data_IF_133589482723
#
_entry.id   IF_133589482723
#
_cell.length_a   1.000
_cell.length_b   1.000
_cell.length_c   1.000
_cell.angle_alpha   90.00
_cell.angle_beta   90.00
_cell.angle_gamma   90.00
#
_symmetry.space_group_name_H-M   'P 1'
#
loop_
_entity.id
_entity.type
_entity.pdbx_description
1 polymer ?
#
# COMPACT_ATOMS: atom_id res chain seq x y z
N UNK A 1 11.44 -1.00 9.19
CA UNK A 1 10.71 -0.66 8.02
C UNK A 1 11.43 -0.59 6.85
N UNK A 2 11.28 -1.61 5.82
CA UNK A 2 12.25 -1.33 4.36
C UNK A 2 11.28 -0.70 3.36
N UNK A 3 11.47 0.16 2.63
CA UNK A 3 11.13 0.89 1.10
C UNK A 3 12.05 0.75 -0.22
N UNK A 4 11.60 0.48 -0.91
CA UNK A 4 11.98 0.40 -2.12
C UNK A 4 11.90 1.31 -2.92
N UNK A 5 13.07 1.98 -3.52
CA UNK A 5 13.33 3.29 -4.33
C UNK A 5 14.10 2.97 -5.67
N UNK A 6 12.97 3.07 -6.87
CA UNK A 6 13.55 2.45 -8.31
C UNK A 6 14.71 3.56 -8.82
N UNK A 7 15.72 3.05 -8.83
CA UNK A 7 17.14 4.09 -9.31
C UNK A 7 17.69 3.68 -10.48
N UNK A 8 18.30 4.88 -11.19
CA UNK A 8 19.28 4.90 -12.22
C UNK A 8 20.30 5.00 -11.86
N UNK A 9 20.95 4.74 -10.44
CA UNK A 9 22.43 4.74 -10.28
C UNK A 9 22.49 4.07 -8.43
N UNK A 10 23.92 3.40 -7.99
CA UNK A 10 23.41 2.59 -7.14
C UNK A 10 23.91 3.16 -5.63
N UNK A 11 24.04 4.79 -5.59
CA UNK A 11 24.15 5.56 -4.84
C UNK A 11 22.57 6.38 -4.66
N UNK A 12 22.79 6.71 -3.37
CA UNK A 12 21.17 7.64 -2.64
C UNK A 12 21.23 9.11 -3.60
N UNK A 13 22.52 9.95 -4.24
CA UNK A 13 22.05 11.02 -5.46
C UNK A 13 21.79 10.68 -6.34
N UNK A 14 21.87 9.28 -6.76
CA UNK A 14 21.47 8.85 -8.25
C UNK A 14 19.63 9.56 -8.07
N UNK A 15 19.25 9.55 -9.38
CA UNK A 15 17.87 10.29 -9.61
C UNK A 15 17.26 9.25 -9.57
N UNK A 16 15.60 9.43 -9.37
CA UNK A 16 14.56 8.13 -9.46
C UNK A 16 14.37 7.69 -10.57
N UNK A 17 14.34 6.69 -10.85
CA UNK A 17 14.10 5.55 -11.94
C UNK A 17 12.48 6.36 -12.02
N UNK A 18 12.79 6.81 -13.79
CA UNK A 18 11.33 7.45 -14.83
C UNK A 18 9.73 6.44 -14.75
N UNK A 19 10.64 5.35 -14.51
CA UNK A 19 9.34 3.97 -14.57
C UNK A 19 9.89 3.00 -14.05
N UNK A 20 8.77 2.35 -13.15
CA UNK A 20 8.86 1.48 -12.59
C UNK A 20 9.65 0.25 -13.07
N UNK A 21 8.90 -0.43 -14.34
CA UNK A 21 9.52 -1.22 -15.18
C UNK A 21 10.64 -1.36 -15.67
N UNK A 22 11.14 -0.04 -15.87
CA UNK A 22 12.16 0.25 -16.83
C UNK A 22 13.50 0.36 -15.71
N UNK A 23 13.61 0.38 -14.71
CA UNK A 23 14.59 0.68 -13.70
C UNK A 23 15.66 -0.37 -13.81
N UNK A 24 16.67 -0.60 -13.91
CA UNK A 24 17.56 -1.16 -13.85
C UNK A 24 18.21 -1.84 -12.08
N UNK A 25 17.14 -1.66 -11.51
CA UNK A 25 17.40 -1.69 -9.96
C UNK A 25 16.94 -0.55 -9.19
N UNK A 26 16.79 -0.92 -7.55
CA UNK A 26 16.06 -0.17 -6.69
C UNK A 26 17.04 -0.21 -5.43
N UNK A 27 17.34 0.79 -4.77
CA UNK A 27 17.95 0.94 -3.79
C UNK A 27 16.75 0.66 -2.21
N UNK A 28 17.09 -0.26 -1.51
CA UNK A 28 16.34 -0.55 -0.50
C UNK A 28 16.47 -0.13 0.43
N UNK A 29 15.80 1.05 1.39
CA UNK A 29 16.60 1.66 2.64
C UNK A 29 16.13 0.74 3.89
N UNK A 30 16.61 0.78 4.79
CA UNK A 30 15.88 0.57 5.99
C UNK A 30 15.69 1.87 6.87
N UNK A 31 14.23 2.43 6.91
CA UNK A 31 13.71 3.58 7.82
C UNK A 31 14.62 3.58 8.72
N UNK A 32 14.86 2.87 9.87
CA UNK A 32 14.97 2.75 11.40
C UNK A 32 16.74 3.49 11.18
N UNK A 33 17.00 2.84 10.43
CA UNK A 33 19.18 2.67 10.10
C UNK A 33 19.31 3.64 8.92
N UNK A 34 18.55 4.00 8.15
CA UNK A 34 18.84 4.48 7.10
C UNK A 34 19.91 4.07 6.01
N UNK A 35 20.31 2.70 6.42
CA UNK A 35 21.25 1.65 6.00
C UNK A 35 20.36 1.45 4.29
N UNK A 36 20.70 1.13 3.60
CA UNK A 36 20.54 0.59 2.07
C UNK A 36 21.25 -0.61 1.49
N UNK A 37 20.88 -1.55 0.96
CA UNK A 37 20.92 -2.40 -0.16
C UNK A 37 20.47 -1.66 -2.07
N UNK A 38 21.54 -2.80 -2.76
CA UNK A 38 21.17 -2.22 -4.10
C UNK A 38 20.64 -3.75 -4.77
N UNK A 39 19.19 -3.58 -5.57
CA UNK A 39 18.72 -4.89 -5.55
C UNK A 39 18.68 -4.86 -7.18
N UNK A 40 19.86 -5.47 -8.52
CA UNK A 40 19.46 -5.09 -9.63
C UNK A 40 18.28 -5.86 -10.15
N UNK A 41 17.84 -5.29 -11.16
CA UNK A 41 16.79 -6.11 -11.98
C UNK A 41 17.15 -6.99 -13.34
N UNK A 42 16.61 -7.81 -13.55
CA UNK A 42 17.59 -8.74 -14.38
C UNK A 42 17.32 -8.48 -15.69
N UNK A 43 18.45 -7.59 -16.61
CA UNK A 43 18.34 -7.09 -18.15
C UNK A 43 17.12 -7.60 -19.32
N UNK A 44 16.95 -9.19 -19.20
CA UNK A 44 16.50 -9.86 -20.08
C UNK A 44 15.00 -10.20 -19.38
N UNK A 45 14.68 -9.69 -18.36
CA UNK A 45 13.40 -9.99 -18.08
C UNK A 45 12.48 -8.60 -18.44
N UNK A 46 13.13 -7.62 -18.42
CA UNK A 46 12.83 -6.21 -19.00
C UNK A 46 11.88 -6.20 -19.77
N UNK A 47 12.72 -7.17 -20.86
CA UNK A 47 11.69 -6.86 -22.94
C UNK A 47 10.67 -7.37 -22.62
N UNK A 48 10.12 -8.46 -21.58
CA UNK A 48 9.18 -9.78 -22.29
C UNK A 48 8.18 -9.32 -21.94
N UNK A 49 7.82 -8.41 -21.14
CA UNK A 49 6.60 -8.42 -20.42
C UNK A 49 6.20 -7.72 -20.01
N UNK A 50 4.28 -7.59 -20.51
CA UNK A 50 3.53 -6.43 -20.25
C UNK A 50 3.61 -5.56 -18.94
N UNK A 51 3.82 -6.42 -18.06
CA UNK A 51 3.90 -6.55 -16.59
C UNK A 51 5.22 -6.59 -16.05
N UNK A 52 5.70 -5.67 -15.40
CA UNK A 52 7.14 -5.77 -14.92
C UNK A 52 7.40 -6.81 -13.76
N UNK A 53 7.09 -8.14 -14.29
CA UNK A 53 7.23 -9.22 -13.40
C UNK A 53 8.66 -9.06 -12.67
N UNK A 54 9.61 -8.83 -13.45
CA UNK A 54 11.02 -8.73 -12.21
C UNK A 54 11.18 -7.81 -11.73
N UNK A 55 10.60 -6.35 -11.89
CA UNK A 55 10.80 -5.44 -11.23
C UNK A 55 9.79 -5.93 -9.66
N UNK A 56 9.11 -6.45 -9.95
CA UNK A 56 7.81 -6.94 -8.60
C UNK A 56 8.50 -7.76 -7.66
N UNK A 57 9.22 -9.16 -8.46
CA UNK A 57 9.84 -10.00 -7.99
C UNK A 57 11.13 -9.26 -6.86
N UNK A 58 11.76 -8.56 -7.73
CA UNK A 58 13.53 -7.93 -7.22
C UNK A 58 12.44 -7.32 -5.66
N UNK A 59 11.34 -6.48 -5.35
CA UNK A 59 11.09 -5.63 -4.52
C UNK A 59 10.02 -6.46 -4.15
N UNK A 60 9.33 -7.49 -4.10
CA UNK A 60 8.64 -8.32 -3.09
C UNK A 60 9.54 -9.14 -2.14
N UNK A 61 10.50 -9.46 -2.83
CA UNK A 61 11.72 -10.42 -2.31
C UNK A 61 12.42 -9.84 -1.28
N UNK A 62 12.59 -8.68 -1.12
CA UNK A 62 13.05 -7.66 0.02
C UNK A 62 12.14 -7.62 1.28
N UNK A 63 10.93 -7.58 1.47
CA UNK A 63 9.93 -7.74 2.43
C UNK A 63 9.99 -6.45 2.58
N UNK A 64 9.54 -5.37 1.21
CA UNK A 64 9.51 -3.88 1.73
C UNK A 64 7.85 -3.88 2.09
N UNK A 65 7.95 -2.68 2.45
CA UNK A 65 6.43 -2.11 2.88
C UNK A 65 6.29 -1.07 1.93
N UNK A 66 6.86 -0.10 1.05
CA UNK A 66 6.38 0.25 -0.26
C UNK A 66 7.48 0.75 -1.05
N UNK A 67 7.55 1.01 -2.11
CA UNK A 67 8.08 1.84 -3.52
C UNK A 67 7.66 2.81 -3.48
N UNK A 68 8.75 3.40 -4.10
CA UNK A 68 8.72 4.80 -4.84
C UNK A 68 9.46 5.02 -6.11
N UNK A 69 9.05 5.96 -7.04
CA UNK A 69 8.81 5.58 -8.60
C UNK A 69 8.60 6.35 -9.10
N UNK A 70 9.13 7.12 -10.14
CA UNK A 70 8.33 8.38 -10.90
C UNK A 70 7.06 7.74 -11.47
N UNK A 71 6.84 6.71 -12.73
CA UNK A 71 5.84 6.41 -13.22
C UNK A 71 5.73 4.62 -12.88
N UNK A 72 3.92 4.63 -12.86
CA UNK A 72 3.28 2.52 -12.99
C UNK A 72 2.81 2.69 -13.57
N UNK A 73 2.40 1.87 -14.07
CA UNK A 73 1.03 1.53 -14.66
C UNK A 73 0.51 1.03 -13.82
N UNK A 74 -0.94 0.97 -13.36
CA UNK A 74 -1.82 0.83 -13.18
C UNK A 74 -1.83 -1.12 -12.43
N UNK A 75 -1.50 -2.04 -13.41
CA UNK A 75 -1.21 -3.19 -13.75
C UNK A 75 -0.32 -3.72 -12.39
N UNK A 76 0.47 -3.06 -12.52
CA UNK A 76 1.78 -3.45 -11.58
C UNK A 76 1.56 -2.62 -10.17
N UNK A 77 0.92 -1.07 -10.36
CA UNK A 77 0.41 -0.46 -8.99
C UNK A 77 -0.59 -1.37 -8.27
N UNK A 78 -1.52 -2.12 -8.94
CA UNK A 78 -2.49 -2.82 -8.30
C UNK A 78 -2.02 -4.43 -7.65
N UNK A 79 -0.95 -5.04 -8.79
CA UNK A 79 -0.31 -6.48 -8.35
C UNK A 79 0.80 -5.78 -6.73
N UNK A 80 1.73 -4.55 -6.54
CA UNK A 80 2.14 -4.00 -5.63
C UNK A 80 1.15 -4.24 -4.07
N UNK A 81 0.01 -3.57 -4.85
CA UNK A 81 -1.39 -2.99 -3.21
C UNK A 81 -1.96 -4.59 -3.13
N UNK A 82 -2.01 -5.25 -4.17
CA UNK A 82 -2.16 -6.96 -3.40
C UNK A 82 -1.17 -7.76 -2.75
N UNK A 83 -0.12 -7.72 -3.12
CA UNK A 83 1.19 -8.35 -2.16
C UNK A 83 1.44 -7.38 -1.10
N UNK A 84 0.45 -6.13 -0.51
CA UNK A 84 0.52 -5.64 0.79
C UNK A 84 1.46 -4.50 0.67
N UNK A 85 2.32 -4.04 -0.57
CA UNK A 85 3.22 -3.15 -1.23
C UNK A 85 2.54 -1.94 -0.96
N UNK A 86 2.90 -0.93 -0.39
CA UNK A 86 2.58 0.71 -1.01
C UNK A 86 2.75 1.14 -1.69
N UNK A 87 2.40 1.80 -2.86
CA UNK A 87 3.13 2.54 -4.15
C UNK A 87 3.06 3.88 -4.30
N UNK A 88 4.30 4.86 -4.17
CA UNK A 88 4.25 6.14 -4.17
C UNK A 88 5.12 6.41 -5.36
N UNK A 89 3.88 7.19 -6.19
CA UNK A 89 4.64 7.85 -7.92
C UNK A 89 5.28 9.30 -7.50
N UNK A 90 5.61 10.12 -8.95
CA UNK A 90 5.91 11.17 -9.10
C UNK A 90 7.17 11.76 -8.32
N UNK A 91 8.28 10.48 -7.97
CA UNK A 91 9.67 10.84 -7.42
C UNK A 91 10.42 11.25 -8.85
N UNK A 92 9.97 11.13 -9.88
CA UNK A 92 10.86 11.79 -11.13
C UNK A 92 11.20 13.17 -10.58
N UNK A 93 12.56 13.36 -11.57
CA UNK A 93 13.35 14.23 -10.96
C UNK A 93 13.93 14.54 -9.89
N UNK A 94 13.66 13.72 -8.95
CA UNK A 94 14.21 13.76 -7.66
C UNK A 94 15.32 12.92 -7.36
N UNK A 95 16.71 13.58 -6.58
CA UNK A 95 17.12 12.21 -6.22
C UNK A 95 16.55 11.03 -5.13
N UNK A 96 17.05 9.72 -5.09
CA UNK A 96 17.07 8.72 -3.98
C UNK A 96 16.78 9.12 -2.40
N UNK A 97 17.47 9.95 -2.41
CA UNK A 97 17.60 10.33 -1.31
C UNK A 97 16.77 11.73 -0.68
N UNK A 98 16.30 13.01 -2.03
CA UNK A 98 15.01 13.46 -1.47
C UNK A 98 13.71 12.93 -1.56
N UNK A 99 13.66 11.63 -2.39
CA UNK A 99 12.29 10.62 -2.53
C UNK A 99 12.14 10.36 -1.18
N UNK A 100 13.21 9.16 -0.43
CA UNK A 100 13.13 8.88 1.01
C UNK A 100 12.85 10.03 2.15
N UNK A 101 13.45 11.35 2.34
CA UNK A 101 13.06 11.98 3.42
C UNK A 101 11.62 12.30 3.20
N UNK A 102 11.17 12.82 1.70
CA UNK A 102 9.91 12.97 1.72
C UNK A 102 8.70 12.06 1.49
N UNK A 103 9.06 10.51 1.55
CA UNK A 103 8.10 9.72 2.10
C UNK A 103 7.96 9.78 3.77
N UNK A 104 9.33 9.78 4.43
CA UNK A 104 9.30 9.90 5.38
C UNK A 104 8.68 10.73 6.17
N UNK A 105 8.34 12.01 5.89
CA UNK A 105 7.73 13.21 6.05
C UNK A 105 5.96 12.81 5.60
N UNK A 106 5.96 12.80 4.25
CA UNK A 106 4.37 12.23 4.70
C UNK A 106 3.78 11.36 4.59
N UNK A 107 4.57 10.15 4.62
CA UNK A 107 4.00 8.98 4.41
C UNK A 107 4.14 8.65 6.53
N UNK A 108 4.44 9.28 7.09
CA UNK A 108 4.83 8.98 8.71
C UNK A 108 3.37 9.85 8.68
N UNK A 109 3.03 11.44 8.24
CA UNK A 109 1.54 11.86 8.31
C UNK A 109 0.55 11.56 8.45
N UNK A 110 0.58 10.67 7.14
CA UNK A 110 -0.61 9.95 6.62
C UNK A 110 -0.59 8.61 7.17
N UNK A 111 0.60 7.86 7.87
CA UNK A 111 0.33 6.50 8.94
C UNK A 111 -0.03 7.20 10.42
N UNK A 112 0.07 7.96 10.83
CA UNK A 112 -0.36 8.84 11.77
C UNK A 112 -1.57 9.64 12.21
N UNK A 113 -2.10 9.79 10.67
CA UNK A 113 -3.38 10.11 10.34
C UNK A 113 -4.51 8.92 10.00
N UNK A 114 -4.16 7.76 9.34
CA UNK A 114 -4.33 6.69 9.41
C UNK A 114 -4.77 5.91 10.82
N UNK A 115 -3.22 5.82 11.85
CA UNK A 115 -3.36 5.75 13.10
C UNK A 115 -4.80 6.65 14.14
N UNK A 116 -5.15 7.46 13.86
CA UNK A 116 -6.26 8.42 14.02
C UNK A 116 -7.52 7.99 13.34
N UNK A 117 -7.69 7.34 12.54
CA UNK A 117 -8.89 6.92 11.54
C UNK A 117 -8.78 5.53 12.67
N UNK A 118 -9.63 5.50 13.46
CA UNK A 118 -10.01 4.09 13.74
C UNK A 118 -10.95 3.32 12.43
N UNK A 119 -9.80 2.90 11.72
CA UNK A 119 -10.81 1.57 10.88
C UNK A 119 -11.99 1.15 11.36
N UNK A 120 -13.50 1.21 11.42
CA UNK A 120 -14.37 0.87 12.50
C UNK A 120 -15.20 -0.50 11.03
N UNK A 121 -15.05 -1.25 11.30
CA UNK A 121 -15.78 -2.26 9.86
C UNK A 121 -17.09 -2.87 10.38
N UNK A 122 -18.11 -2.09 9.45
CA UNK A 122 -19.42 -2.25 9.61
C UNK A 122 -20.00 -3.44 8.84
N UNK A 123 -20.24 -4.84 9.66
CA UNK A 123 -20.89 -6.06 9.08
C UNK A 123 -22.68 -5.92 8.82
N UNK A 124 -23.21 -6.32 8.18
CA UNK A 124 -24.24 -6.57 8.07
C UNK A 124 -24.75 -8.02 8.82
N UNK A 125 -25.67 -7.95 9.55
CA UNK A 125 -26.26 -9.37 10.98
C UNK A 125 -27.47 -9.11 11.16
N UNK A 126 -27.93 -10.03 11.11
CA UNK A 126 -29.35 -10.68 11.62
C UNK A 126 -29.36 -10.10 13.26
N UNK A 127 -28.70 -9.90 14.17
CA UNK A 127 -28.30 -9.71 15.56
C UNK A 127 -27.52 -8.64 15.56
N UNK A 128 -27.46 -8.53 16.78
CA UNK A 128 -26.49 -7.54 17.75
C UNK A 128 -25.83 -7.89 18.49
N UNK A 129 -24.49 -8.04 18.10
CA UNK A 129 -23.10 -8.38 18.19
C UNK A 129 -22.11 -9.52 17.47
N UNK A 130 -20.99 -9.91 17.79
CA UNK A 130 -20.11 -10.49 17.37
C UNK A 130 -20.34 -12.22 16.90
N UNK A 131 -21.52 -12.72 17.58
CA UNK A 131 -21.83 -13.89 17.38
C UNK A 131 -23.27 -14.09 16.56
N UNK A 132 -23.60 -12.86 15.94
CA UNK A 132 -24.56 -12.68 14.97
C UNK A 132 -24.20 -13.39 13.55
N UNK A 133 -25.40 -13.80 13.01
CA UNK A 133 -24.89 -14.17 11.42
C UNK A 133 -24.76 -13.60 10.49
N UNK A 134 -23.85 -13.60 10.01
CA UNK A 134 -23.92 -12.65 8.40
C UNK A 134 -24.95 -12.78 7.62
N UNK A 135 -25.50 -11.65 7.16
CA UNK A 135 -27.25 -11.49 6.22
C UNK A 135 -26.37 -11.32 4.55
N UNK A 136 -26.76 -11.49 3.83
CA UNK A 136 -26.75 -11.22 2.54
C UNK A 136 -28.36 -11.24 1.64
N UNK A 137 -28.58 -10.26 1.31
CA UNK A 137 -28.06 -8.94 0.64
C UNK A 137 -28.14 -8.18 1.65
N UNK A 138 -27.27 -6.79 1.53
CA UNK A 138 -27.51 -5.48 1.97
C UNK A 138 -28.51 -4.25 1.92
N UNK A 139 -29.87 -4.85 0.97
CA UNK A 139 -30.61 -4.07 0.89
C UNK A 139 -31.77 -4.62 1.26
N UNK A 140 -31.76 -5.55 2.99
CA UNK A 140 -32.60 -6.48 3.31
C UNK A 140 -32.43 -6.03 5.05
N UNK A 141 -30.91 -5.85 4.95
CA UNK A 141 -30.53 -6.00 6.59
C UNK A 141 -31.00 -5.03 7.49
N UNK A 142 -31.49 -5.25 9.24
CA UNK A 142 -32.15 -4.68 9.50
C UNK A 142 -31.49 -4.02 10.87
N UNK A 143 -30.34 -4.33 10.58
CA UNK A 143 -28.57 -3.99 11.96
C UNK A 143 -27.68 -4.45 10.93
N UNK A 144 -26.40 -3.67 11.56
CA UNK A 144 -24.79 -3.41 11.32
C UNK A 144 -24.59 -3.34 12.44
N UNK A 145 -23.48 -4.71 12.81
CA UNK A 145 -22.81 -4.26 13.97
C UNK A 145 -21.34 -3.34 13.29
N UNK A 146 -20.90 -2.36 13.96
CA UNK A 146 -19.58 -2.02 14.03
C UNK A 146 -18.71 -2.38 14.75
N UNK A 147 -17.61 -2.72 14.29
CA UNK A 147 -16.10 -3.62 15.16
C UNK A 147 -15.16 -2.74 15.35
N UNK A 148 -14.91 -2.21 16.13
CA UNK A 148 -13.25 -2.03 15.60
C UNK A 148 -11.98 -2.75 16.09
N UNK A 149 -11.08 -3.51 14.93
CA UNK A 149 -10.57 -4.37 14.43
C UNK A 149 -9.41 -4.59 15.86
N UNK A 150 -9.24 -3.35 16.15
CA UNK A 150 -8.07 -3.11 17.41
C UNK A 150 -8.45 -3.63 18.88
N UNK A 151 -9.71 -2.69 18.74
CA UNK A 151 -9.72 -2.94 20.56
C UNK A 151 -10.50 -4.33 20.65
N UNK A 152 -11.39 -4.31 19.47
CA UNK A 152 -12.61 -5.89 19.21
C UNK A 152 -14.03 -5.08 19.87
N UNK A 153 -14.19 -4.07 20.47
CA UNK A 153 -15.31 -2.72 20.84
C UNK A 153 -15.73 -2.94 19.84
N UNK A 154 -17.99 -3.72 19.89
CA UNK A 154 -18.97 -3.59 18.56
C UNK A 154 -19.96 -2.86 19.50
N UNK A 155 -19.91 -2.00 18.11
CA UNK A 155 -21.44 -1.34 18.33
C UNK A 155 -22.71 -1.52 17.64
N UNK A 156 -23.90 -1.71 18.13
CA UNK A 156 -24.98 -2.48 17.13
C UNK A 156 -25.59 -1.14 16.39
N UNK A 157 -25.57 -1.35 15.40
CA UNK A 157 -26.85 0.45 14.41
C UNK A 157 -27.42 -0.54 13.91
N UNK A 158 -28.98 0.00 13.78
CA UNK A 158 -29.95 -0.50 13.58
C UNK A 158 -30.33 0.45 12.68
N UNK A 159 -30.94 0.04 11.45
CA UNK A 159 -31.21 0.85 10.12
C UNK A 159 -32.95 1.19 10.22
N UNK A 160 -33.29 2.37 10.85
CA UNK A 160 -34.10 3.05 10.51
C UNK A 160 -34.92 2.82 9.39
N UNK A 161 -36.20 2.08 9.09
CA UNK A 161 -36.79 1.82 7.84
C UNK A 161 -37.76 2.83 7.77
N UNK A 162 -37.58 4.11 6.85
CA UNK A 162 -38.73 4.69 6.21
C UNK A 162 -39.95 4.20 6.24
N UNK A 163 -40.75 4.57 6.83
CA UNK A 163 -42.20 3.95 6.40
C UNK A 163 -42.56 4.82 5.29
N UNK A 164 -42.74 3.87 4.24
CA UNK A 164 -43.32 4.44 2.83
C UNK A 164 -44.76 4.46 3.42
N UNK A 165 -45.52 5.67 3.59
CA UNK A 165 -46.80 6.28 3.10
C UNK A 165 -47.17 5.90 2.20
#
# INVERSE_FOLDING_TARGET
MKVAVASMGTVPEALVGVRFGMCSQFLVFDLDTMEYVVVSVPSQERQRDRVSLAAIRAVAGQGVAAVITGHIKDICRQTLLDLGIEVFDGGEGMTVREAIERYRVSGLAEREARKGFITRVAVVTSGEGLEARLEDPLGVCASFVVVDPATKDCEAVRVARRATA
#
